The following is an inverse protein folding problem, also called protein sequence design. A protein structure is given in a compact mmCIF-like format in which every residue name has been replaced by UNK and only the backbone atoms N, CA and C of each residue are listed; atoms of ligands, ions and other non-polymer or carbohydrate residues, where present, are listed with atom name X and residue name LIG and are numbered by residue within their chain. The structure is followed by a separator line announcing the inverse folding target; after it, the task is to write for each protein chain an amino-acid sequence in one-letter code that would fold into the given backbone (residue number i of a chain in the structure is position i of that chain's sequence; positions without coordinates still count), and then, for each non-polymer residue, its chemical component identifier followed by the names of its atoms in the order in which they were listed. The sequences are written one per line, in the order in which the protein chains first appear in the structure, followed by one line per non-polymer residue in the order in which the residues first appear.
data_IF_952768144429
#
_entry.id   IF_952768144429
#
_cell.length_a   1.000
_cell.length_b   1.000
_cell.length_c   1.000
_cell.angle_alpha   90.00
_cell.angle_beta   90.00
_cell.angle_gamma   90.00
#
_symmetry.space_group_name_H-M   'P 1'
#
loop_
_entity.id
_entity.type
_entity.pdbx_description
1 polymer ?
#
# COMPACT_ATOMS: atom_id res chain seq x y z
N UNK A 1 8.01 16.68 -10.77
CA UNK A 1 7.99 16.66 -9.61
C UNK A 1 6.73 16.97 -9.00
N UNK A 2 6.44 18.10 -8.50
CA UNK A 2 5.90 18.60 -7.59
C UNK A 2 3.89 18.64 -8.11
N UNK A 3 3.76 18.84 -9.26
CA UNK A 3 2.10 18.79 -9.78
C UNK A 3 1.41 17.76 -9.95
N UNK A 4 2.14 16.51 -9.77
CA UNK A 4 1.37 15.13 -9.50
C UNK A 4 1.65 14.29 -8.19
N UNK A 5 2.84 14.60 -7.50
CA UNK A 5 2.43 14.68 -5.93
C UNK A 5 0.83 15.98 -5.06
N UNK A 6 0.84 17.27 -6.00
CA UNK A 6 -0.43 17.36 -5.19
C UNK A 6 -1.78 16.98 -5.79
N UNK A 7 -1.59 16.16 -7.12
CA UNK A 7 -2.73 15.66 -7.70
C UNK A 7 -3.58 14.86 -6.70
N UNK A 8 -2.47 14.14 -6.09
CA UNK A 8 -2.73 12.57 -4.92
C UNK A 8 -2.88 13.38 -3.69
N UNK A 9 -3.53 14.84 -3.22
CA UNK A 9 -4.21 15.20 -2.18
C UNK A 9 -5.77 16.14 -3.10
N UNK A 10 -5.71 16.11 -4.25
CA UNK A 10 -6.51 16.49 -4.58
C UNK A 10 -8.44 16.16 -4.29
N UNK A 11 -9.15 17.11 -3.83
CA UNK A 11 -10.27 16.84 -3.41
C UNK A 11 -11.41 16.21 -4.08
N UNK A 12 -10.95 16.24 -5.34
CA UNK A 12 -11.59 15.29 -6.51
C UNK A 12 -10.82 13.53 -6.58
N UNK A 13 -11.61 13.03 -6.55
CA UNK A 13 -11.65 11.31 -7.05
C UNK A 13 -10.96 11.36 -8.13
N UNK A 14 -11.31 11.36 -9.43
CA UNK A 14 -10.66 11.15 -10.74
C UNK A 14 -9.29 12.22 -10.89
N UNK A 15 -9.03 13.10 -9.96
CA UNK A 15 -7.87 13.99 -10.01
C UNK A 15 -6.58 12.98 -9.47
N UNK A 16 -7.05 12.31 -8.42
CA UNK A 16 -6.17 11.52 -7.65
C UNK A 16 -5.87 10.02 -8.38
N UNK A 17 -6.65 9.88 -9.40
CA UNK A 17 -6.70 8.62 -9.84
C UNK A 17 -5.87 8.78 -11.08
N UNK A 18 -5.90 9.53 -11.62
CA UNK A 18 -5.07 10.32 -12.61
C UNK A 18 -3.56 10.78 -12.27
N UNK A 19 -3.59 10.58 -11.42
CA UNK A 19 -1.88 10.92 -10.45
C UNK A 19 -1.56 9.69 -9.82
N UNK A 20 -2.32 8.46 -9.55
CA UNK A 20 -1.45 7.38 -9.76
C UNK A 20 -1.11 6.66 -10.99
N UNK A 21 -2.05 7.00 -11.91
CA UNK A 21 -1.69 6.73 -13.40
C UNK A 21 -0.05 7.13 -13.69
N UNK A 22 -0.35 8.27 -13.36
CA UNK A 22 1.25 9.22 -13.96
C UNK A 22 2.19 8.19 -12.75
N UNK A 23 2.14 8.70 -12.16
CA UNK A 23 3.00 7.80 -10.96
C UNK A 23 3.89 6.40 -11.70
N UNK A 24 3.13 5.20 -12.14
CA UNK A 24 3.02 4.37 -12.67
C UNK A 24 4.31 4.41 -13.62
N UNK A 25 3.82 5.29 -14.59
CA UNK A 25 4.73 5.41 -15.83
C UNK A 25 6.40 5.98 -15.35
N UNK A 26 5.78 6.75 -14.78
CA UNK A 26 7.21 7.85 -13.74
C UNK A 26 7.99 6.31 -13.26
N UNK A 27 7.64 5.38 -12.41
CA UNK A 27 8.41 5.08 -11.83
C UNK A 27 9.06 3.73 -12.73
N UNK A 28 8.05 3.60 -13.93
CA UNK A 28 8.83 2.30 -14.94
C UNK A 28 10.16 2.88 -15.88
N UNK A 29 9.72 4.50 -16.08
CA UNK A 29 10.65 4.94 -17.24
C UNK A 29 11.95 5.36 -15.66
N UNK A 30 12.08 5.62 -14.61
CA UNK A 30 13.06 5.52 -13.84
C UNK A 30 13.90 4.07 -13.02
N UNK A 31 13.07 3.22 -13.18
CA UNK A 31 13.03 2.07 -12.38
C UNK A 31 13.13 1.91 -11.02
N UNK A 32 13.87 0.60 -10.60
CA UNK A 32 13.58 0.61 -9.21
C UNK A 32 14.38 1.55 -7.86
N UNK A 33 15.42 1.72 -8.68
CA UNK A 33 16.48 2.44 -7.55
C UNK A 33 15.68 3.69 -7.28
N UNK A 34 15.39 4.33 -8.45
CA UNK A 34 14.85 5.72 -8.22
C UNK A 34 13.50 5.66 -7.70
N UNK A 35 12.39 4.86 -7.86
CA UNK A 35 11.34 5.02 -7.36
C UNK A 35 11.29 4.63 -6.00
N UNK A 36 12.48 4.19 -5.01
CA UNK A 36 12.71 3.48 -3.99
C UNK A 36 13.46 4.80 -2.65
N UNK A 37 14.25 5.39 -3.87
CA UNK A 37 15.02 6.61 -2.88
C UNK A 37 14.60 8.07 -3.21
N UNK A 38 13.44 7.97 -3.87
CA UNK A 38 12.86 9.35 -4.46
C UNK A 38 11.42 9.76 -4.59
N UNK A 39 11.02 8.56 -4.69
CA UNK A 39 9.27 8.72 -4.95
C UNK A 39 8.65 8.05 -3.63
N UNK A 40 9.02 6.93 -2.95
CA UNK A 40 8.46 6.04 -2.02
C UNK A 40 8.62 7.19 -0.70
N UNK A 41 9.33 7.45 -0.35
CA UNK A 41 9.71 8.65 1.39
C UNK A 41 8.26 9.34 1.13
N UNK A 42 8.23 10.12 -0.31
CA UNK A 42 7.37 10.71 -0.40
C UNK A 42 5.70 10.68 -0.32
N UNK A 43 5.91 9.31 -0.83
CA UNK A 43 4.20 8.96 -0.33
C UNK A 43 4.11 8.58 0.83
N UNK A 44 5.18 7.75 1.57
CA UNK A 44 5.35 7.59 3.05
C UNK A 44 5.15 8.76 3.74
N UNK A 45 5.39 10.02 3.65
CA UNK A 45 5.07 11.12 3.96
C UNK A 45 3.78 11.76 3.92
N UNK A 46 3.36 11.97 2.59
CA UNK A 46 1.88 11.97 2.35
C UNK A 46 1.40 11.20 3.23
N UNK A 47 1.42 9.87 3.40
CA UNK A 47 0.20 8.88 4.08
C UNK A 47 0.80 9.68 5.43
N UNK A 48 1.19 9.79 6.06
CA UNK A 48 1.46 10.31 7.67
C UNK A 48 1.26 11.47 7.77
N UNK A 49 1.10 12.31 6.92
CA UNK A 49 0.92 13.64 7.24
C UNK A 49 -0.40 13.66 6.82
N UNK A 50 -1.14 13.25 6.09
CA UNK A 50 -2.30 13.77 5.69
C UNK A 50 -3.35 13.28 6.80
N UNK A 51 -4.07 14.81 7.11
CA UNK A 51 -5.24 14.52 7.83
C UNK A 51 -6.93 13.67 7.51
N UNK A 52 -6.58 13.92 6.31
CA UNK A 52 -7.62 13.23 5.33
C UNK A 52 -7.60 11.62 5.82
N UNK A 53 -8.50 10.97 5.24
CA UNK A 53 -8.40 9.32 5.08
C UNK A 53 -8.50 9.20 3.43
N UNK A 54 -9.07 9.87 2.95
CA UNK A 54 -9.21 9.58 1.12
C UNK A 54 -7.56 9.71 0.73
N UNK A 55 -6.65 11.30 1.66
CA UNK A 55 -5.05 10.87 0.90
C UNK A 55 -4.34 10.00 1.06
N UNK A 56 -4.83 8.80 2.23
CA UNK A 56 -4.41 8.14 2.96
C UNK A 56 -4.39 6.96 2.39
N UNK A 57 -6.14 6.40 1.82
CA UNK A 57 -6.69 5.52 0.49
C UNK A 57 -5.54 6.10 -0.61
N UNK A 58 -5.33 6.82 -1.02
CA UNK A 58 -5.04 7.09 -2.36
C UNK A 58 -3.15 6.58 -2.29
N UNK A 59 -2.44 7.16 -1.02
CA UNK A 59 -1.17 6.55 -0.93
C UNK A 59 -0.86 5.27 -0.96
N UNK A 60 -2.14 4.75 -0.40
CA UNK A 60 -1.26 3.24 -0.43
C UNK A 60 -2.11 2.70 -1.90
N UNK A 61 -3.33 2.97 -2.28
CA UNK A 61 -3.68 2.57 -3.84
C UNK A 61 -2.45 3.17 -5.10
N UNK A 62 -1.63 3.82 -4.75
CA UNK A 62 -0.36 4.16 -5.53
C UNK A 62 1.00 2.95 -5.58
N UNK A 63 0.75 2.09 -4.31
CA UNK A 63 1.85 1.08 -4.27
C UNK A 63 1.77 -0.10 -5.07
N UNK A 64 0.66 -0.36 -5.51
CA UNK A 64 0.67 -1.81 -6.84
C UNK A 64 1.12 -1.63 -7.76
N UNK A 65 0.97 0.18 -8.18
CA UNK A 65 1.36 0.23 -9.34
C UNK A 65 3.19 0.68 -9.54
N UNK A 66 3.44 0.69 -8.79
CA UNK A 66 4.93 1.49 -8.67
C UNK A 66 5.65 0.46 -8.10
N UNK A 67 4.88 -0.79 -7.75
CA UNK A 67 6.09 -1.89 -6.73
C UNK A 67 6.32 -2.96 -8.25
N UNK A 68 5.29 -2.94 -9.00
CA UNK A 68 5.82 -3.40 -10.08
C UNK A 68 7.29 -3.50 -10.93
N UNK A 69 7.94 -2.71 -10.58
CA UNK A 69 9.34 -2.25 -10.86
C UNK A 69 10.29 -2.70 -9.49
N UNK A 70 9.63 -3.09 -8.83
CA UNK A 70 10.27 -3.20 -7.76
C UNK A 70 10.58 -4.98 -7.51
N UNK A 71 11.71 -5.95 -7.07
CA UNK A 71 12.01 -6.84 -6.47
C UNK A 71 11.07 -7.42 -5.20
N UNK A 72 11.10 -8.54 -5.03
CA UNK A 72 10.20 -9.05 -3.57
C UNK A 72 10.69 -8.44 -2.62
N UNK A 73 12.18 -8.43 -2.25
CA UNK A 73 13.28 -8.04 -1.34
C UNK A 73 12.70 -6.40 -1.09
N UNK A 74 13.27 -5.74 -2.36
CA UNK A 74 12.67 -4.35 -1.72
C UNK A 74 11.07 -4.05 -1.74
N UNK A 75 10.00 -4.44 -2.11
CA UNK A 75 9.02 -4.47 -1.35
C UNK A 75 8.72 -4.88 0.53
N UNK A 76 9.20 -6.34 0.63
CA UNK A 76 9.42 -6.55 1.89
C UNK A 76 9.76 -5.36 2.96
N UNK A 77 11.14 -4.64 2.07
CA UNK A 77 12.15 -4.13 2.77
C UNK A 77 11.37 -2.32 3.00
N UNK A 78 10.67 -1.69 1.94
CA UNK A 78 10.28 -0.79 1.83
C UNK A 78 8.81 -0.14 1.55
N UNK A 79 8.25 -1.15 0.93
CA UNK A 79 6.54 -1.40 0.71
C UNK A 79 5.91 -1.88 2.06
N UNK A 80 6.17 -3.19 2.42
CA UNK A 80 5.28 -3.62 3.27
C UNK A 80 5.16 -2.95 4.93
N UNK A 81 6.20 -2.25 5.45
CA UNK A 81 6.36 -1.62 6.58
C UNK A 81 5.17 -0.11 6.70
N UNK A 82 4.91 0.10 5.58
CA UNK A 82 3.88 1.18 5.44
C UNK A 82 2.67 0.81 5.28
N UNK A 83 2.23 -0.78 4.36
CA UNK A 83 0.68 -1.89 4.98
C UNK A 83 0.68 -1.93 5.98
N UNK A 84 1.79 -2.05 6.64
CA UNK A 84 1.64 -2.74 8.44
C UNK A 84 1.15 -1.74 9.51
N UNK A 85 1.84 -0.37 8.87
CA UNK A 85 1.22 1.11 9.39
C UNK A 85 -0.05 1.46 9.05
N UNK A 86 -0.22 1.38 7.84
CA UNK A 86 -2.29 1.06 7.60
C UNK A 86 -3.02 0.46 8.20
N UNK A 87 -3.01 -1.17 8.55
CA UNK A 87 -3.68 -2.07 9.30
C UNK A 87 -3.89 -1.56 10.72
N UNK A 88 -2.92 -0.62 11.32
CA UNK A 88 -3.25 0.00 12.35
C UNK A 88 -4.49 1.47 12.15
N UNK A 89 -5.30 2.10 11.20
CA UNK A 89 -5.15 3.20 11.13
C UNK A 89 -6.83 3.37 11.66
N UNK A 90 -6.96 4.60 12.36
CA UNK A 90 -8.30 4.96 12.68
C UNK A 90 -9.51 4.36 11.94
N UNK A 91 -9.25 4.82 10.48
CA UNK A 91 -10.75 4.69 9.58
C UNK A 91 -10.59 3.69 9.03
N UNK A 92 -11.38 2.33 9.36
CA UNK A 92 -12.22 1.70 8.24
C UNK A 92 -11.32 1.16 7.12
N UNK A 93 -11.51 2.19 6.13
CA UNK A 93 -11.35 2.44 4.85
C UNK A 93 -10.33 2.39 4.46
N UNK A 94 -9.45 3.04 5.23
CA UNK A 94 -8.05 2.89 5.33
C UNK A 94 -7.15 1.10 5.96
N UNK A 95 -7.87 1.08 6.70
CA UNK A 95 -7.50 -0.82 7.75
C UNK A 95 -8.13 -1.65 6.23
N UNK A 96 -8.69 -1.74 5.60
CA UNK A 96 -9.28 -2.69 4.47
C UNK A 96 -8.42 -2.58 3.23
N UNK A 97 -8.19 -0.99 3.05
CA UNK A 97 -7.80 -0.89 1.87
C UNK A 97 -5.93 -1.54 2.10
N UNK A 98 -5.39 -1.61 3.03
CA UNK A 98 -4.26 -1.88 3.55
C UNK A 98 -4.66 -3.43 3.13
N UNK A 99 -5.41 -4.33 3.76
CA UNK A 99 -5.54 -5.79 3.62
C UNK A 99 -5.63 -6.26 2.14
N UNK A 100 -6.48 -5.33 1.17
CA UNK A 100 -6.33 -5.32 -0.43
C UNK A 100 -5.15 -5.09 -0.97
N UNK A 101 -4.10 -4.13 -0.35
CA UNK A 101 -2.80 -3.94 -1.11
C UNK A 101 -1.85 -5.19 -0.77
N UNK A 102 -1.88 -5.74 0.25
CA UNK A 102 -0.97 -6.83 1.33
C UNK A 102 -1.26 -8.07 0.10
N UNK A 103 -2.63 -8.37 -0.03
CA UNK A 103 -3.23 -9.44 -1.08
C UNK A 103 -2.63 -9.39 -2.23
N UNK A 104 -2.52 -8.01 -2.93
CA UNK A 104 -1.83 -7.82 -4.15
C UNK A 104 -0.51 -8.04 -4.32
N UNK A 105 0.06 -7.20 -3.20
CA UNK A 105 1.24 -7.50 -3.17
C UNK A 105 1.85 -9.32 -3.11
N UNK A 106 1.48 -10.06 -2.12
CA UNK A 106 1.45 -11.44 -1.96
C UNK A 106 1.26 -12.34 -3.55
N UNK A 107 0.03 -11.76 -4.10
CA UNK A 107 0.08 -12.62 -5.65
C UNK A 107 1.13 -12.12 -6.53
N UNK A 108 1.17 -10.78 -6.66
CA UNK A 108 1.77 -10.37 -7.77
C UNK A 108 3.68 -10.38 -7.65
N UNK A 109 4.46 -10.71 -6.16
CA UNK A 109 5.38 -10.44 -5.48
C UNK A 109 5.71 -11.69 -5.06
N UNK A 110 6.75 -12.92 -5.68
CA UNK A 110 7.33 -13.71 -5.09
C UNK A 110 7.50 -13.31 -3.55
N UNK A 111 7.03 -13.12 -2.40
CA UNK A 111 7.27 -12.62 -1.04
C UNK A 111 7.91 -13.75 -0.25
N UNK A 112 9.10 -13.43 0.44
CA UNK A 112 9.39 -14.35 1.54
C UNK A 112 9.23 -14.81 2.28
N UNK A 113 8.67 -16.20 2.55
CA UNK A 113 7.94 -17.27 3.50
C UNK A 113 7.93 -16.49 5.25
N UNK A 114 9.40 -15.80 5.40
CA UNK A 114 9.56 -15.51 6.55
C UNK A 114 9.04 -14.11 6.94
N UNK A 115 8.78 -13.27 5.69
CA UNK A 115 8.16 -11.61 5.93
C UNK A 115 6.84 -11.86 6.08
N UNK A 116 6.21 -12.98 5.14
CA UNK A 116 4.61 -13.05 5.22
C UNK A 116 4.42 -14.16 6.89
N UNK A 117 5.16 -15.18 7.22
CA UNK A 117 5.00 -15.39 8.68
C UNK A 117 5.20 -14.70 9.74
N UNK A 118 6.39 -13.91 9.81
CA UNK A 118 7.09 -13.25 10.76
C UNK A 118 5.97 -11.77 10.67
N UNK A 119 5.51 -11.00 9.89
CA UNK A 119 5.30 -9.63 9.64
C UNK A 119 4.05 -9.36 8.71
N UNK A 120 3.55 -10.07 8.10
CA UNK A 120 2.36 -9.68 7.49
C UNK A 120 1.13 -10.62 7.72
N UNK A 121 1.53 -11.80 8.46
CA UNK A 121 0.25 -12.50 8.87
C UNK A 121 0.17 -12.27 10.34
N UNK A 122 0.79 -11.81 11.09
CA UNK A 122 0.52 -11.65 12.67
C UNK A 122 -0.60 -10.24 12.52
N UNK A 123 -0.67 -9.48 11.39
CA UNK A 123 -0.93 -7.92 11.41
C UNK A 123 -2.23 -8.55 10.94
N UNK A 124 -2.67 -9.30 10.03
CA UNK A 124 -3.84 -9.48 9.22
C UNK A 124 -4.52 -10.44 10.01
N UNK A 125 -4.38 -11.44 11.58
CA UNK A 125 -4.87 -11.91 12.53
C UNK A 125 -5.33 -10.73 13.63
N UNK A 126 -4.78 -9.97 13.90
CA UNK A 126 -5.07 -8.89 14.44
C UNK A 126 -6.69 -8.45 14.09
N UNK A 127 -6.39 -8.01 12.40
CA UNK A 127 -7.94 -7.83 11.90
C UNK A 127 -9.13 -8.64 11.57
N UNK A 128 -8.52 -10.24 11.68
CA UNK A 128 -9.51 -10.75 11.79
C UNK A 128 -10.87 -10.77 12.98
N UNK A 129 -10.43 -10.17 13.71
CA UNK A 129 -11.61 -9.35 15.20
C UNK A 129 -11.40 -7.78 14.89
N UNK A 130 -11.36 -7.41 13.90
CA UNK A 130 -11.97 -5.72 13.95
C UNK A 130 -12.95 -5.24 13.79
N UNK A 131 -13.27 -3.96 14.71
CA UNK A 131 -14.83 -3.89 14.31
C UNK A 131 -15.64 -3.79 13.29
N UNK A 132 -15.28 -3.76 11.97
CA UNK A 132 -15.08 -3.00 10.88
C UNK A 132 -15.90 -4.52 10.21
N UNK A 133 -16.54 -4.85 9.47
CA UNK A 133 -17.15 -5.83 9.19
C UNK A 133 -16.33 -6.19 7.48
N UNK A 134 -16.16 -5.02 6.57
CA UNK A 134 -15.10 -4.97 5.53
C UNK A 134 -13.59 -5.53 5.70
N UNK A 135 -13.02 -4.82 6.66
CA UNK A 135 -11.93 -5.38 7.22
C UNK A 135 -11.75 -6.52 7.90
N UNK A 136 -12.76 -7.01 8.65
CA UNK A 136 -12.58 -8.76 8.38
C UNK A 136 -12.94 -8.98 7.39
N UNK A 137 -13.68 -9.24 6.82
CA UNK A 137 -13.74 -10.03 5.01
C UNK A 137 -12.30 -9.88 4.50
N UNK A 138 -11.58 -9.03 4.34
CA UNK A 138 -10.66 -8.18 3.20
C UNK A 138 -9.45 -9.00 4.41
N UNK A 139 -9.46 -9.21 5.32
CA UNK A 139 -8.19 -9.42 5.95
C UNK A 139 -8.15 -11.33 6.43
N UNK A 140 -9.24 -11.61 6.56
CA UNK A 140 -9.77 -13.28 6.24
C UNK A 140 -9.18 -13.89 4.85
N UNK A 141 -9.42 -12.83 3.85
CA UNK A 141 -8.93 -13.56 2.40
C UNK A 141 -7.31 -13.57 2.38
N UNK A 142 -7.19 -12.03 2.82
CA UNK A 142 -5.49 -12.08 2.34
C UNK A 142 -4.86 -13.04 3.62
N UNK A 143 -5.26 -13.92 4.53
CA UNK A 143 -4.86 -14.83 5.93
C UNK A 143 -5.03 -15.78 4.34
N UNK A 144 -6.15 -16.43 3.42
CA UNK A 144 -5.91 -17.36 3.40
C UNK A 144 -4.77 -17.10 2.24
N UNK A 145 -4.18 -15.92 1.18
CA UNK A 145 -2.87 -16.37 0.59
C UNK A 145 -1.92 -16.31 1.97
N UNK A 146 -1.76 -16.18 2.55
CA UNK A 146 -0.59 -16.10 3.77
C UNK A 146 -0.57 -17.97 3.94
N UNK A 147 -1.24 -18.94 3.57
CA UNK A 147 -1.38 -20.49 4.13
C UNK A 147 -0.68 -21.35 2.58
N UNK A 148 -0.53 -20.33 1.52
CA UNK A 148 -0.23 -21.06 0.45
C UNK A 148 1.50 -20.96 0.34
#
# INVERSE_FOLDING_TARGET
EALFLSSLRDSVHSVRDTGIQNLEGIAEAFGAAWTVEHLLPKLTDLYSQSSGYASRVTSINVLPRISKVMTADQVVQFVIPLLIKATKDSVPNVRFTACKTISWMMENHKLGSVSIKTVIKPALLELEHDSDIDVQYYAQRALQLCAQ
#
